data_IF_556018865403
#
_entry.id   IF_556018865403
#
_cell.length_a   1.000
_cell.length_b   1.000
_cell.length_c   1.000
_cell.angle_alpha   90.00
_cell.angle_beta   90.00
_cell.angle_gamma   90.00
#
_symmetry.space_group_name_H-M   'P 1'
#
loop_
_entity.id
_entity.type
_entity.pdbx_description
1 polymer ?
#
# COMPACT_ATOMS: atom_id res chain seq x y z
N UNK A 1 30.37 -1.34 -8.17
CA UNK A 1 28.85 -1.74 -7.77
C UNK A 1 28.79 -2.65 -8.78
N UNK A 2 28.79 -3.93 -8.55
CA UNK A 2 28.08 -5.02 -9.38
C UNK A 2 26.59 -5.30 -9.24
N UNK A 3 25.60 -5.40 -10.43
CA UNK A 3 24.44 -5.71 -10.07
C UNK A 3 24.19 -7.09 -10.05
N UNK A 4 23.48 -7.53 -8.75
CA UNK A 4 23.57 -8.91 -8.28
C UNK A 4 22.39 -9.54 -8.79
N UNK A 5 21.29 -8.90 -8.81
CA UNK A 5 19.70 -9.04 -8.67
C UNK A 5 18.93 -8.07 -9.34
N UNK A 6 17.92 -8.27 -10.18
CA UNK A 6 16.79 -7.52 -10.22
C UNK A 6 15.63 -7.94 -10.04
N UNK A 7 14.62 -7.04 -9.70
CA UNK A 7 13.14 -6.81 -9.67
C UNK A 7 12.19 -6.50 -10.80
N UNK A 8 11.56 -6.92 -11.78
CA UNK A 8 10.88 -6.16 -12.96
C UNK A 8 9.48 -6.33 -12.37
N UNK A 9 8.38 -5.12 -12.17
CA UNK A 9 7.44 -5.19 -12.53
C UNK A 9 7.09 -5.02 -13.89
N UNK A 10 6.99 -6.46 -14.18
CA UNK A 10 6.00 -6.65 -15.59
C UNK A 10 4.70 -6.46 -16.03
N UNK A 11 3.66 -7.01 -16.71
CA UNK A 11 2.37 -7.20 -16.93
C UNK A 11 2.16 -8.27 -16.19
N UNK A 12 2.80 -8.93 -16.37
CA UNK A 12 2.42 -10.40 -15.57
C UNK A 12 2.63 -10.49 -13.76
N UNK A 13 4.18 -9.84 -13.04
CA UNK A 13 4.31 -9.88 -12.21
C UNK A 13 3.13 -8.80 -11.36
N UNK A 14 2.87 -7.80 -11.88
CA UNK A 14 2.12 -6.88 -11.71
C UNK A 14 0.29 -7.21 -11.70
N UNK A 15 0.08 -8.47 -12.48
CA UNK A 15 -1.28 -8.85 -12.32
C UNK A 15 -0.94 -9.91 -11.26
N UNK A 16 0.10 -10.98 -11.37
CA UNK A 16 -0.03 -11.57 -10.02
C UNK A 16 -0.31 -10.67 -8.66
N UNK A 17 0.16 -9.79 -8.26
CA UNK A 17 0.40 -8.81 -7.27
C UNK A 17 -0.94 -8.44 -6.82
N UNK A 18 -1.50 -8.04 -7.58
CA UNK A 18 -3.14 -7.26 -8.01
C UNK A 18 -4.02 -8.20 -7.84
N UNK A 19 -4.09 -9.66 -8.11
CA UNK A 19 -4.69 -10.67 -7.67
C UNK A 19 -4.52 -11.52 -6.42
N UNK A 20 -3.31 -11.35 -5.53
CA UNK A 20 -2.61 -11.71 -4.53
C UNK A 20 -3.33 -10.75 -3.32
N UNK A 21 -3.20 -9.29 -3.57
CA UNK A 21 -3.52 -8.00 -2.77
C UNK A 21 -5.64 -8.63 -2.67
N UNK A 22 -5.97 -8.75 -4.22
CA UNK A 22 -7.55 -8.41 -4.33
C UNK A 22 -8.10 -9.68 -3.27
N UNK A 23 -7.68 -10.95 -3.05
CA UNK A 23 -7.28 -11.93 -2.57
C UNK A 23 -7.86 -11.68 -1.21
N UNK A 24 -6.65 -10.72 -0.63
CA UNK A 24 -6.20 -10.48 1.07
C UNK A 24 -6.98 -9.55 0.93
N UNK A 25 -7.22 -9.11 0.57
CA UNK A 25 -8.50 -7.74 0.59
C UNK A 25 -10.15 -8.76 0.80
N UNK A 26 -10.56 -9.58 -0.04
CA UNK A 26 -11.45 -10.64 -0.08
C UNK A 26 -11.63 -11.59 1.05
N UNK A 27 -10.37 -11.95 1.62
CA UNK A 27 -10.44 -12.77 2.99
C UNK A 27 -10.11 -11.99 4.27
N UNK A 28 -10.15 -10.69 4.03
CA UNK A 28 -10.45 -9.89 5.05
C UNK A 28 -11.64 -9.41 5.23
N UNK A 29 -12.44 -9.50 4.17
CA UNK A 29 -13.90 -8.43 4.24
C UNK A 29 -14.66 -10.10 4.63
N UNK A 30 -14.25 -11.07 4.31
CA UNK A 30 -15.00 -12.45 4.41
C UNK A 30 -14.58 -12.79 6.32
N UNK A 31 -13.71 -11.93 6.74
CA UNK A 31 -13.31 -12.36 7.97
C UNK A 31 -14.14 -11.94 9.09
N UNK A 32 -14.57 -10.34 8.84
CA UNK A 32 -15.41 -9.26 9.46
C UNK A 32 -16.93 -9.66 9.49
N UNK A 33 -16.95 -10.02 8.06
CA UNK A 33 -18.60 -10.52 7.95
C UNK A 33 -19.61 -11.28 8.59
N UNK A 34 -18.42 -12.57 9.60
CA UNK A 34 -19.41 -12.80 10.90
C UNK A 34 -19.07 -12.67 12.14
N UNK A 35 -17.93 -11.72 12.81
CA UNK A 35 -17.95 -10.73 13.79
C UNK A 35 -19.01 -9.59 13.67
N UNK A 36 -18.92 -9.20 12.61
CA UNK A 36 -20.71 -8.07 12.75
C UNK A 36 -22.03 -8.35 12.71
N UNK A 37 -22.31 -9.59 12.00
CA UNK A 37 -23.52 -10.01 11.34
C UNK A 37 -23.48 -9.99 10.35
N UNK A 38 -24.29 -10.29 9.46
CA UNK A 38 -24.96 -10.00 8.02
C UNK A 38 -26.10 -8.87 7.98
N UNK A 39 -27.03 -9.20 8.99
CA UNK A 39 -28.12 -8.03 8.82
C UNK A 39 -27.56 -6.72 9.54
N UNK A 40 -26.79 -6.54 10.11
CA UNK A 40 -25.60 -5.68 10.48
C UNK A 40 -25.14 -4.67 9.42
N UNK A 41 -24.45 -5.45 8.65
CA UNK A 41 -23.95 -4.61 7.44
C UNK A 41 -25.28 -4.38 5.97
N UNK A 42 -26.34 -4.62 5.94
CA UNK A 42 -27.78 -3.87 5.62
C UNK A 42 -28.19 -2.59 6.17
N UNK A 43 -27.94 -2.67 7.62
CA UNK A 43 -28.72 -1.69 8.21
C UNK A 43 -27.65 -0.71 8.13
N UNK A 44 -26.32 -0.66 7.61
CA UNK A 44 -25.23 0.15 7.54
C UNK A 44 -25.04 0.49 6.02
N UNK A 45 -25.08 -0.10 5.23
CA UNK A 45 -25.64 0.07 3.77
C UNK A 45 -26.66 0.79 3.44
N UNK A 46 -27.91 0.88 3.96
CA UNK A 46 -29.36 1.34 4.16
C UNK A 46 -29.13 3.14 4.92
N UNK A 47 -28.35 2.52 6.07
CA UNK A 47 -27.98 4.23 7.01
C UNK A 47 -27.24 5.09 5.75
N UNK A 48 -26.26 4.65 5.47
CA UNK A 48 -25.02 5.10 4.76
C UNK A 48 -26.30 5.86 3.30
N UNK A 49 -26.73 5.14 2.68
CA UNK A 49 -27.63 5.73 1.68
C UNK A 49 -28.17 6.90 2.33
N UNK A 50 -29.03 6.64 2.76
CA UNK A 50 -30.29 7.51 3.61
C UNK A 50 -29.25 9.12 4.58
N UNK A 51 -28.31 8.75 4.88
CA UNK A 51 -27.05 10.15 4.83
C UNK A 51 -26.48 10.32 4.16
N UNK A 52 -26.65 10.07 3.01
CA UNK A 52 -25.81 10.92 1.66
C UNK A 52 -24.54 10.12 1.50
N UNK A 53 -24.02 9.26 2.43
CA UNK A 53 -22.76 8.94 2.22
C UNK A 53 -22.46 7.97 0.92
N UNK A 54 -22.90 8.24 -0.08
CA UNK A 54 -22.91 7.44 -1.40
C UNK A 54 -21.57 7.35 -2.05
N UNK A 55 -20.96 8.71 -1.62
CA UNK A 55 -19.46 8.58 -1.90
C UNK A 55 -18.32 8.76 -0.99
N UNK A 56 -18.64 7.68 0.17
CA UNK A 56 -18.08 7.60 1.37
C UNK A 56 -16.83 6.93 1.17
N UNK A 57 -17.31 5.56 0.53
CA UNK A 57 -16.37 4.16 0.14
C UNK A 57 -15.73 5.18 -1.20
N UNK A 58 -15.98 5.23 -2.23
CA UNK A 58 -15.09 5.46 -3.10
C UNK A 58 -14.04 6.72 -2.94
N UNK A 59 -14.47 7.44 -2.19
CA UNK A 59 -13.43 9.05 -1.40
C UNK A 59 -12.63 8.03 -0.43
N UNK A 60 -12.82 7.12 -0.12
CA UNK A 60 -11.76 6.51 1.21
C UNK A 60 -11.14 5.90 0.47
N UNK A 61 -11.64 4.59 -0.76
CA UNK A 61 -10.61 4.09 -1.22
C UNK A 61 -9.81 5.01 -1.84
N UNK A 62 -9.96 6.12 -2.88
CA UNK A 62 -8.98 7.08 -3.55
C UNK A 62 -8.26 7.85 -2.71
N UNK A 63 -8.52 7.78 -1.25
CA UNK A 63 -8.15 8.61 -0.40
C UNK A 63 -6.82 7.97 0.13
N UNK A 64 -7.01 6.53 0.62
CA UNK A 64 -6.01 5.32 1.09
C UNK A 64 -4.83 5.45 -0.47
N UNK A 65 -5.17 4.94 -1.21
CA UNK A 65 -4.20 5.29 -2.63
C UNK A 65 -3.38 6.85 -2.39
N UNK A 66 -3.72 7.63 -3.10
CA UNK A 66 -3.19 8.98 -3.41
C UNK A 66 -2.47 9.36 -1.49
N UNK A 67 -2.56 8.64 -0.02
CA UNK A 67 -2.05 8.80 1.05
C UNK A 67 -0.79 7.38 1.10
N UNK A 68 -1.26 6.63 0.55
CA UNK A 68 -0.24 5.44 0.46
C UNK A 68 0.87 5.74 -0.09
N UNK A 69 0.90 6.38 -1.43
CA UNK A 69 1.78 6.59 -2.40
C UNK A 69 2.44 7.95 -1.73
N UNK A 70 1.78 8.98 -1.47
CA UNK A 70 2.59 9.77 -0.62
C UNK A 70 3.33 9.75 0.75
N UNK A 71 3.08 8.73 1.28
CA UNK A 71 4.04 8.64 2.65
C UNK A 71 5.19 7.95 1.69
N UNK A 72 5.22 6.82 0.67
CA UNK A 72 6.17 6.58 0.45
C UNK A 72 6.79 7.46 0.04
N UNK A 73 6.51 8.55 -0.72
CA UNK A 73 6.85 9.16 -1.55
C UNK A 73 7.94 10.59 0.18
N UNK A 74 7.35 10.37 0.71
CA UNK A 74 7.48 11.34 2.35
C UNK A 74 9.19 10.45 2.51
N UNK A 75 9.08 9.44 2.56
CA UNK A 75 10.16 8.40 2.97
C UNK A 75 11.06 8.65 1.91
N UNK A 76 11.24 8.55 0.84
CA UNK A 76 12.05 8.82 -0.40
C UNK A 76 12.83 10.19 -0.22
N UNK A 77 11.72 10.96 -0.05
CA UNK A 77 12.49 12.52 -0.05
C UNK A 77 13.27 12.49 1.49
N UNK A 78 13.16 12.09 2.39
CA UNK A 78 13.79 11.95 3.81
C UNK A 78 14.99 11.22 3.69
N UNK A 79 15.24 10.54 2.79
CA UNK A 79 16.49 10.01 2.67
C UNK A 79 17.11 10.44 0.87
N UNK A 80 16.52 11.63 0.95
CA UNK A 80 17.59 12.29 0.00
C UNK A 80 17.17 11.99 -1.58
N UNK A 81 16.15 11.49 -2.14
CA UNK A 81 15.59 10.89 -3.45
C UNK A 81 15.16 12.19 -4.06
N UNK A 82 14.70 12.36 -5.47
CA UNK A 82 14.15 13.66 -6.01
C UNK A 82 13.09 12.08 -6.59
N UNK A 83 12.04 13.00 -6.59
CA UNK A 83 10.63 12.27 -6.90
C UNK A 83 9.66 12.47 -8.14
N UNK A 84 9.46 11.52 -8.72
CA UNK A 84 8.58 11.44 -10.23
C UNK A 84 7.74 10.49 -9.90
N UNK A 85 6.15 11.10 -9.43
CA UNK A 85 4.96 10.27 -9.53
C UNK A 85 4.39 9.32 -11.03
N UNK A 86 3.65 8.49 -10.72
CA UNK A 86 2.99 8.40 -12.19
C UNK A 86 2.81 7.02 -12.09
N UNK A 87 1.16 6.80 -13.30
CA UNK A 87 0.62 5.37 -13.54
C UNK A 87 0.69 4.62 -14.66
N UNK A 88 1.16 3.26 -14.04
CA UNK A 88 1.33 2.35 -15.32
C UNK A 88 0.78 1.23 -14.92
N UNK A 89 0.20 0.16 -15.54
CA UNK A 89 -0.14 -1.18 -15.35
C UNK A 89 -1.34 -1.36 -14.05
N UNK A 90 -1.72 -0.02 -14.37
CA UNK A 90 -2.82 0.00 -12.79
C UNK A 90 -2.69 0.18 -11.23
N UNK A 91 -0.99 0.25 -11.33
CA UNK A 91 -0.93 1.07 -10.48
C UNK A 91 -0.29 2.46 -10.41
N UNK A 92 -0.79 3.51 -8.73
CA UNK A 92 0.18 4.33 -8.90
C UNK A 92 1.45 4.15 -8.09
N UNK A 93 2.26 4.79 -8.76
CA UNK A 93 3.89 4.52 -7.94
C UNK A 93 4.35 5.96 -8.12
N UNK A 94 5.47 5.67 -7.14
CA UNK A 94 6.67 6.65 -6.73
C UNK A 94 8.38 6.24 -6.81
N UNK A 95 8.77 7.38 -7.99
CA UNK A 95 10.20 6.87 -7.96
C UNK A 95 10.74 7.82 -7.97
N UNK A 96 12.14 7.65 -7.53
CA UNK A 96 13.51 8.50 -7.19
C UNK A 96 14.14 8.53 -8.51
N UNK A 97 14.00 9.58 -8.58
CA UNK A 97 14.86 9.47 -10.54
C UNK A 97 16.09 10.20 -10.12
N UNK A 98 16.70 10.52 -8.64
CA UNK A 98 17.48 10.97 -8.38
C UNK A 98 18.73 9.94 -8.81
N UNK A 99 18.49 8.26 -8.40
CA UNK A 99 19.66 7.35 -8.74
C UNK A 99 20.65 7.12 -7.57
N UNK A 100 19.74 7.48 -6.23
CA UNK A 100 20.25 7.36 -5.30
C UNK A 100 20.19 5.64 -5.00
N UNK A 101 21.10 4.82 -3.67
CA UNK A 101 21.19 3.52 -3.28
C UNK A 101 20.94 4.10 -2.05
N UNK A 102 20.10 2.71 -2.03
CA UNK A 102 19.49 2.99 -0.21
C UNK A 102 20.09 1.57 0.06
N UNK A 103 20.14 1.75 1.45
CA UNK A 103 20.69 0.30 2.12
C UNK A 103 19.09 -0.17 2.34
N UNK A 104 19.26 -1.61 2.81
CA UNK A 104 18.00 -2.75 2.99
C UNK A 104 17.28 -2.15 4.22
N UNK A 105 17.71 -1.36 4.92
CA UNK A 105 17.12 -0.58 6.18
C UNK A 105 16.44 0.69 5.79
N UNK A 106 16.90 1.45 4.53
CA UNK A 106 16.00 2.79 4.82
C UNK A 106 15.53 2.06 3.50
N UNK A 107 15.46 0.90 2.78
CA UNK A 107 14.38 0.39 1.92
C UNK A 107 13.37 -0.07 2.87
N UNK A 108 13.98 -0.99 4.06
CA UNK A 108 12.59 -1.28 4.45
C UNK A 108 11.36 -0.41 5.11
N UNK A 109 12.05 1.08 5.71
CA UNK A 109 11.41 2.40 6.34
C UNK A 109 10.34 2.60 4.69
N UNK A 110 11.33 2.79 3.89
CA UNK A 110 10.47 3.30 2.14
C UNK A 110 9.11 2.33 2.38
N UNK A 111 9.83 1.03 2.46
CA UNK A 111 8.34 -0.09 1.56
C UNK A 111 7.00 0.04 2.67
N UNK A 112 7.62 -0.26 3.96
CA UNK A 112 6.83 -0.59 5.35
C UNK A 112 5.90 0.95 5.74
N UNK A 113 6.55 2.02 5.53
CA UNK A 113 5.89 3.58 6.45
C UNK A 113 4.51 3.50 5.78
N UNK A 114 3.59 3.02 4.07
CA UNK A 114 2.08 3.44 4.49
C UNK A 114 1.51 2.12 5.36
N UNK A 115 2.33 1.03 5.74
CA UNK A 115 1.53 -0.12 6.06
C UNK A 115 0.90 0.57 7.37
N UNK A 116 2.33 0.65 8.01
CA UNK A 116 2.00 1.26 9.30
C UNK A 116 1.27 2.47 10.21
N UNK A 117 2.28 3.66 9.44
CA UNK A 117 1.39 5.12 9.54
C UNK A 117 0.07 4.94 9.22
N UNK A 118 -0.16 4.48 7.58
CA UNK A 118 -1.50 4.89 7.70
C UNK A 118 -2.99 4.02 7.84
N UNK A 119 -2.23 2.57 8.45
CA UNK A 119 -3.16 2.08 9.35
C UNK A 119 -3.22 2.65 10.97
N UNK A 120 -2.25 2.78 11.26
CA UNK A 120 -1.85 3.72 12.54
C UNK A 120 -3.25 5.08 12.14
N UNK A 121 -3.19 5.76 11.32
CA UNK A 121 -3.83 6.95 10.80
C UNK A 121 -5.61 6.57 11.22
N UNK A 122 -5.95 5.41 10.23
CA UNK A 122 -6.96 5.25 9.56
C UNK A 122 -7.62 4.62 10.84
N UNK A 123 -7.01 3.70 11.91
CA UNK A 123 -7.34 3.31 13.50
C UNK A 123 -7.71 4.89 14.31
N UNK A 124 -7.25 5.59 13.71
CA UNK A 124 -6.85 6.78 15.06
C UNK A 124 -8.37 8.01 14.62
N UNK A 125 -9.05 7.76 13.48
CA UNK A 125 -9.94 8.49 12.18
C UNK A 125 -10.90 7.20 12.78
N UNK A 126 -10.93 5.83 12.83
CA UNK A 126 -12.44 4.96 13.23
C UNK A 126 -12.87 5.51 14.99
N UNK A 127 -11.70 5.89 15.45
CA UNK A 127 -12.26 6.58 17.24
C UNK A 127 -12.77 7.57 17.06
N UNK A 128 -12.05 8.74 16.25
CA UNK A 128 -12.71 9.94 16.79
C UNK A 128 -13.82 10.34 15.39
N UNK A 129 -13.86 9.35 14.40
CA UNK A 129 -15.24 9.60 13.55
C UNK A 129 -16.12 7.97 13.26
N UNK A 130 -16.59 7.61 14.26
CA UNK A 130 -17.40 6.38 14.55
C UNK A 130 -18.48 6.46 13.52
N UNK A 131 -19.50 7.16 13.38
CA UNK A 131 -20.31 7.35 12.40
C UNK A 131 -19.98 6.85 10.63
N UNK A 132 -18.33 6.79 10.56
CA UNK A 132 -17.62 6.39 9.40
C UNK A 132 -16.73 4.94 9.37
N UNK A 133 -17.27 4.24 10.81
CA UNK A 133 -16.14 3.78 10.86
C UNK A 133 -15.87 2.38 10.00
N UNK A 134 -17.09 2.11 8.90
CA UNK A 134 -17.32 1.15 8.25
C UNK A 134 -16.16 1.20 7.26
N UNK A 135 -16.63 2.36 6.28
CA UNK A 135 -15.40 2.93 5.30
C UNK A 135 -14.09 3.14 5.40
N UNK A 136 -13.45 3.01 6.65
CA UNK A 136 -12.41 3.34 7.61
C UNK A 136 -11.80 1.66 7.70
N UNK A 137 -12.63 0.74 7.96
CA UNK A 137 -12.41 -0.41 8.09
C UNK A 137 -12.13 -0.93 6.96
N UNK A 138 -12.97 -0.70 6.00
CA UNK A 138 -12.63 -0.99 4.76
C UNK A 138 -11.12 -0.56 4.54
N UNK A 139 -11.31 0.65 4.86
CA UNK A 139 -10.11 1.48 4.12
C UNK A 139 -8.35 1.00 4.66
N UNK A 140 -8.73 0.27 5.84
CA UNK A 140 -7.77 -0.45 6.49
C UNK A 140 -7.09 -1.70 5.86
N UNK A 141 -8.03 -2.26 5.76
CA UNK A 141 -8.00 -3.75 4.96
C UNK A 141 -7.44 -3.15 3.47
N UNK A 142 -8.03 -2.42 2.78
CA UNK A 142 -7.17 -1.52 1.59
C UNK A 142 -5.95 -1.72 1.60
N UNK A 143 -5.42 -0.75 2.57
CA UNK A 143 -4.22 -0.30 3.05
C UNK A 143 -3.15 -1.64 2.97
N UNK A 144 -3.49 -2.25 3.89
CA UNK A 144 -3.48 -3.98 4.26
C UNK A 144 -3.02 -4.66 2.87
N UNK A 145 -3.97 -4.59 2.05
CA UNK A 145 -3.99 -5.80 1.24
C UNK A 145 -3.16 -4.71 0.01
N UNK A 146 -3.10 -3.66 -0.35
CA UNK A 146 -2.18 -2.90 -1.20
C UNK A 146 -1.10 -2.81 -0.89
N UNK A 147 -0.34 -2.71 0.45
CA UNK A 147 0.61 -3.38 0.85
C UNK A 147 1.63 -4.31 0.20
N UNK A 148 0.66 -5.40 0.06
CA UNK A 148 1.16 -6.80 0.00
C UNK A 148 2.23 -6.48 -1.33
N UNK A 149 2.13 -5.56 -2.23
CA UNK A 149 3.54 -5.54 -2.86
C UNK A 149 4.80 -5.34 -2.24
N UNK A 150 4.60 -4.56 -1.21
CA UNK A 150 6.02 -3.31 -0.39
C UNK A 150 6.40 -4.93 0.09
N UNK A 151 5.59 -5.85 0.91
CA UNK A 151 6.08 -6.42 1.85
C UNK A 151 6.85 -7.83 1.18
N UNK A 152 6.00 -7.86 -0.20
CA UNK A 152 6.56 -9.13 -0.94
C UNK A 152 7.78 -8.39 -1.62
N UNK A 153 7.83 -7.61 -2.16
CA UNK A 153 9.42 -6.53 -2.57
C UNK A 153 10.45 -6.53 -1.58
N UNK A 154 10.11 -6.51 -0.27
CA UNK A 154 10.89 -6.52 1.09
C UNK A 154 11.24 -7.83 1.24
N UNK A 155 10.73 -8.64 1.18
CA UNK A 155 10.80 -9.93 1.33
C UNK A 155 11.92 -10.57 0.56
N UNK A 156 11.77 -10.12 -0.91
CA UNK A 156 13.20 -10.23 -1.82
C UNK A 156 14.44 -9.93 -1.53
N UNK A 157 14.36 -8.59 -1.32
CA UNK A 157 15.58 -7.74 -0.97
C UNK A 157 15.77 -8.77 0.41
N UNK A 158 15.36 -8.91 1.53
CA UNK A 158 15.78 -9.17 2.88
C UNK A 158 16.96 -11.05 2.31
N UNK A 159 15.91 -11.70 1.58
CA UNK A 159 16.37 -12.89 0.78
C UNK A 159 17.64 -12.77 -0.07
N UNK A 160 17.97 -11.16 -0.63
CA UNK A 160 19.17 -11.74 -0.96
C UNK A 160 20.47 -11.32 -0.66
N UNK A 161 20.13 -10.49 0.67
CA UNK A 161 21.34 -10.19 1.63
C UNK A 161 21.47 -8.59 2.07
N UNK A 162 21.29 -8.83 3.79
CA UNK A 162 21.27 -7.04 4.12
C UNK A 162 22.78 -6.45 3.99
N UNK A 163 23.60 -6.34 3.58
CA UNK A 163 24.95 -5.50 2.82
C UNK A 163 24.33 -5.12 1.31
N UNK A 164 23.12 -5.38 0.30
CA UNK A 164 23.21 -5.16 -0.58
C UNK A 164 22.39 -3.37 -0.98
N UNK A 165 22.65 -2.88 -1.63
CA UNK A 165 22.47 -1.56 -2.05
C UNK A 165 21.73 -1.36 -3.21
N UNK A 166 20.09 -0.87 -2.95
CA UNK A 166 19.14 -1.10 -3.87
C UNK A 166 18.86 0.57 -4.23
N UNK A 167 18.90 0.54 -5.80
CA UNK A 167 18.42 1.07 -6.61
C UNK A 167 16.65 1.41 -7.30
N UNK A 168 16.47 2.26 -6.89
CA UNK A 168 14.95 2.75 -7.89
C UNK A 168 14.75 2.70 -8.65
N UNK A 169 14.53 1.49 -9.94
CA UNK A 169 14.59 1.66 -11.15
C UNK A 169 12.64 1.72 -11.97
N UNK A 170 13.05 2.38 -13.33
CA UNK A 170 11.87 2.47 -13.87
C UNK A 170 10.99 2.00 -13.48
N UNK A 171 11.17 0.40 -13.60
CA UNK A 171 10.01 -0.80 -13.37
C UNK A 171 10.45 -1.78 -12.54
N UNK A 172 10.84 -1.02 -11.23
CA UNK A 172 11.57 -2.20 -10.37
C UNK A 172 12.49 -1.65 -9.40
N UNK A 173 12.83 -2.47 -8.76
CA UNK A 173 14.69 -2.06 -8.79
C UNK A 173 15.82 -2.85 -8.85
N UNK A 174 16.94 -2.81 -8.72
CA UNK A 174 18.46 -3.73 -8.85
C UNK A 174 18.57 -3.60 -7.36
N UNK A 175 19.07 -4.50 -7.61
CA UNK A 175 20.10 -4.81 -6.26
C UNK A 175 21.53 -4.65 -6.50
N UNK A 176 22.44 -4.74 -5.88
CA UNK A 176 23.83 -3.99 -6.21
C UNK A 176 24.63 -4.66 -4.85
N UNK A 177 26.02 -5.08 -5.28
CA UNK A 177 27.16 -5.67 -3.93
C UNK A 177 28.39 -4.14 -4.67
#
# INVERSE_FOLDING_TARGET
MTKIAEFKLNRYNSLLINLAALLIFSIGCALILPLTGKDQWLIYIETALYNGQILALPATLLGVIILHELLHGVAYIIFGAKLKFGIKHLNIYTMDISGALYTTSQMTVILLLPLFILTGLLLISGIIFPEYIYWIVIGILYNISGSFGDIFMLGYILFRGKSCKIKDEEYGFGLYS
#
